data_IF_835558195266
#
_entry.id   IF_835558195266
#
_cell.length_a   1.000
_cell.length_b   1.000
_cell.length_c   1.000
_cell.angle_alpha   90.00
_cell.angle_beta   90.00
_cell.angle_gamma   90.00
#
_symmetry.space_group_name_H-M   'P 1'
#
loop_
_entity.id
_entity.type
_entity.pdbx_description
1 polymer ?
#
# COMPACT_ATOMS: atom_id res chain seq x y z
N UNK A 1 -9.43 16.55 23.78
CA UNK A 1 -9.61 15.72 22.36
C UNK A 1 -8.45 15.02 22.16
N UNK A 2 -8.23 14.14 21.65
CA UNK A 2 -7.10 12.95 21.11
C UNK A 2 -7.48 13.30 18.96
N UNK A 3 -6.49 13.29 18.24
CA UNK A 3 -6.20 13.11 17.08
C UNK A 3 -5.47 11.98 17.48
N UNK A 4 -5.86 10.99 16.23
CA UNK A 4 -5.23 9.46 16.09
C UNK A 4 -5.17 9.21 15.29
N UNK A 5 -3.94 8.23 14.67
CA UNK A 5 -3.33 7.19 13.67
C UNK A 5 -3.23 6.16 14.11
N UNK A 6 -4.37 5.37 14.11
CA UNK A 6 -3.99 3.81 14.65
C UNK A 6 -3.76 2.74 13.33
N UNK A 7 -2.97 2.28 13.99
CA UNK A 7 -1.85 1.40 13.42
C UNK A 7 -3.00 0.22 12.41
N UNK A 8 -3.81 -0.45 13.08
CA UNK A 8 -4.73 -1.37 12.70
C UNK A 8 -6.29 -0.75 12.85
N UNK A 9 -7.14 -1.26 11.44
CA UNK A 9 -8.48 -0.62 11.51
C UNK A 9 -9.43 -1.08 12.47
N UNK A 10 -9.02 -2.11 13.35
CA UNK A 10 -10.27 -2.67 14.10
C UNK A 10 -9.40 -2.87 15.83
N UNK A 11 -7.99 -2.75 15.99
CA UNK A 11 -7.53 -3.13 17.11
C UNK A 11 -7.91 -1.78 18.11
N UNK A 12 -7.56 -0.95 18.23
CA UNK A 12 -8.08 0.23 19.09
C UNK A 12 -9.31 0.57 19.21
N UNK A 13 -10.25 0.13 18.45
CA UNK A 13 -11.75 0.35 18.95
C UNK A 13 -11.83 0.38 20.12
N UNK A 14 -11.99 -0.61 21.25
CA UNK A 14 -12.45 -0.53 22.68
C UNK A 14 -11.52 0.67 22.93
N UNK A 15 -10.32 1.11 23.03
CA UNK A 15 -9.86 2.08 23.42
C UNK A 15 -10.41 3.87 23.00
N UNK A 16 -10.58 3.48 21.75
CA UNK A 16 -11.22 4.99 21.39
C UNK A 16 -12.75 5.17 21.70
N UNK A 17 -13.42 3.75 22.01
CA UNK A 17 -14.54 3.95 22.31
C UNK A 17 -14.65 4.24 23.84
N UNK A 18 -14.00 4.01 24.54
CA UNK A 18 -13.43 4.47 25.80
C UNK A 18 -13.61 5.99 26.17
N UNK A 19 -12.58 6.68 25.44
CA UNK A 19 -12.55 7.89 25.39
C UNK A 19 -13.66 8.81 25.04
N UNK A 20 -14.27 8.23 23.64
CA UNK A 20 -15.76 8.73 23.29
C UNK A 20 -16.76 8.88 24.34
N UNK A 21 -16.71 7.43 25.06
CA UNK A 21 -18.01 7.36 26.24
C UNK A 21 -17.67 8.63 27.55
N UNK A 22 -16.30 8.97 27.65
CA UNK A 22 -15.71 9.64 28.71
C UNK A 22 -16.05 10.92 28.23
N UNK A 23 -16.78 11.44 27.10
CA UNK A 23 -16.64 12.71 26.50
C UNK A 23 -15.31 13.58 25.83
N UNK A 24 -14.47 12.65 25.89
CA UNK A 24 -13.48 13.20 24.87
C UNK A 24 -13.64 12.96 23.26
N UNK A 25 -13.41 14.19 22.77
CA UNK A 25 -13.44 14.41 21.16
C UNK A 25 -12.73 13.40 20.54
N UNK A 26 -12.86 12.50 19.58
CA UNK A 26 -12.19 12.56 18.74
C UNK A 26 -11.92 11.94 17.43
N UNK A 27 -10.62 12.68 16.75
CA UNK A 27 -10.97 13.20 15.15
C UNK A 27 -9.83 11.85 14.49
N UNK A 28 -9.71 11.07 13.57
CA UNK A 28 -8.83 9.91 13.08
C UNK A 28 -8.14 10.85 11.93
N UNK A 29 -6.73 10.33 11.85
CA UNK A 29 -5.88 11.16 10.58
C UNK A 29 -5.27 10.23 10.08
N UNK A 30 -4.90 9.92 8.35
CA UNK A 30 -4.41 9.08 8.08
C UNK A 30 -4.37 7.37 7.65
N UNK A 31 -4.85 7.14 9.44
CA UNK A 31 -5.56 6.04 9.04
C UNK A 31 -6.83 5.72 9.91
N UNK A 32 -8.15 5.35 9.36
CA UNK A 32 -9.15 4.63 10.43
C UNK A 32 -9.07 3.53 11.06
N UNK A 33 -10.30 3.89 11.36
CA UNK A 33 -10.61 2.73 12.78
C UNK A 33 -12.12 2.27 12.66
N UNK A 34 -12.49 1.21 11.85
CA UNK A 34 -13.40 0.84 11.50
C UNK A 34 -14.90 0.25 12.54
N UNK A 35 -16.11 0.51 12.43
CA UNK A 35 -17.27 0.09 13.68
C UNK A 35 -17.28 1.30 14.76
N UNK A 36 -16.56 1.94 15.18
CA UNK A 36 -16.71 3.19 16.33
C UNK A 36 -17.86 4.05 15.79
N UNK A 37 -18.73 4.15 16.66
CA UNK A 37 -19.73 5.09 16.60
C UNK A 37 -18.91 6.99 17.23
N UNK A 38 -19.10 8.10 17.19
CA UNK A 38 -18.86 9.50 18.12
C UNK A 38 -17.46 9.91 17.63
N UNK A 39 -16.63 9.15 16.51
CA UNK A 39 -15.81 9.96 15.77
C UNK A 39 -16.06 10.49 15.13
N UNK A 40 -15.70 12.34 15.47
CA UNK A 40 -16.53 13.52 15.05
C UNK A 40 -15.76 13.72 13.59
N UNK A 41 -14.50 13.22 13.11
CA UNK A 41 -14.28 13.22 11.67
C UNK A 41 -12.97 12.12 11.33
N UNK A 42 -12.92 11.66 9.86
CA UNK A 42 -11.57 11.68 9.63
C UNK A 42 -11.18 12.65 8.73
N UNK A 43 -9.53 12.39 8.98
CA UNK A 43 -8.73 13.38 7.58
C UNK A 43 -7.45 12.29 7.14
N UNK A 44 -7.66 12.08 5.86
CA UNK A 44 -6.86 11.42 5.18
C UNK A 44 -7.20 11.57 3.72
N UNK A 45 -6.08 11.28 2.69
CA UNK A 45 -6.61 11.12 1.48
C UNK A 45 -7.21 9.52 0.70
N UNK A 46 -7.85 10.18 -0.03
CA UNK A 46 -8.60 8.93 -1.20
C UNK A 46 -7.82 7.60 -1.52
N UNK A 47 -7.69 6.60 -0.68
CA UNK A 47 -6.33 5.52 -0.72
C UNK A 47 -6.62 4.79 -2.23
N UNK A 48 -7.97 4.85 -2.18
CA UNK A 48 -8.89 3.62 -3.08
C UNK A 48 -8.26 4.60 -4.97
N UNK A 49 -8.86 5.66 -4.65
CA UNK A 49 -8.27 6.44 -5.20
C UNK A 49 -6.84 6.71 -6.23
N UNK A 50 -5.84 7.05 -4.59
CA UNK A 50 -4.49 6.83 -4.82
C UNK A 50 -3.95 5.71 -5.71
N UNK A 51 -4.52 3.83 -5.66
CA UNK A 51 -3.86 3.36 -5.92
C UNK A 51 -4.40 2.68 -7.10
N UNK A 52 -5.56 3.38 -7.74
CA UNK A 52 -5.97 3.17 -9.05
C UNK A 52 -5.82 4.39 -9.88
N UNK A 53 -4.97 5.54 -9.32
CA UNK A 53 -3.69 6.53 -10.07
C UNK A 53 -2.56 5.74 -10.37
N UNK A 54 -2.37 5.29 -9.33
CA UNK A 54 -0.85 4.65 -9.56
C UNK A 54 -0.88 3.25 -10.34
N UNK A 55 -1.68 2.10 -10.35
CA UNK A 55 -1.93 1.66 -11.25
C UNK A 55 -2.10 2.06 -12.68
N UNK A 56 -2.87 3.11 -13.11
CA UNK A 56 -3.16 3.22 -14.54
C UNK A 56 -2.23 4.24 -14.67
N UNK A 57 -0.86 5.13 -14.08
CA UNK A 57 0.22 5.74 -14.30
C UNK A 57 1.42 4.14 -15.02
N UNK A 58 0.98 2.52 -14.51
CA UNK A 58 1.85 1.93 -14.80
C UNK A 58 1.29 1.68 -16.37
N UNK A 59 0.55 1.25 -16.20
CA UNK A 59 -0.49 0.61 -17.66
C UNK A 59 -0.34 1.79 -18.73
N UNK A 60 -0.24 3.33 -18.28
CA UNK A 60 0.17 4.38 -19.50
C UNK A 60 1.47 3.89 -20.13
N UNK A 61 2.47 3.43 -18.97
CA UNK A 61 3.84 3.73 -18.90
C UNK A 61 4.14 1.91 -19.84
N UNK A 62 3.60 1.26 -19.49
CA UNK A 62 3.31 0.19 -20.05
C UNK A 62 3.08 -0.91 -21.30
N UNK A 63 2.47 0.50 -22.67
CA UNK A 63 1.01 -0.14 -23.51
C UNK A 63 1.33 -1.59 -23.58
N UNK A 64 2.32 -2.15 -23.97
CA UNK A 64 2.43 -3.52 -24.33
C UNK A 64 1.48 -4.71 -23.21
N UNK A 65 2.00 -3.91 -22.09
CA UNK A 65 1.66 -5.28 -21.13
C UNK A 65 2.74 -5.08 -19.91
N UNK A 66 2.79 -5.41 -18.91
CA UNK A 66 3.66 -5.81 -17.95
C UNK A 66 3.71 -6.89 -17.03
N UNK A 67 5.14 -7.14 -16.51
CA UNK A 67 5.26 -8.13 -15.66
C UNK A 67 5.46 -7.62 -14.53
N UNK A 68 4.39 -7.41 -13.12
CA UNK A 68 4.96 -6.25 -12.15
C UNK A 68 5.07 -7.42 -10.42
N UNK A 69 5.33 -6.49 -9.71
CA UNK A 69 5.52 -6.83 -8.64
C UNK A 69 5.05 -5.77 -7.93
N UNK A 70 4.34 -6.32 -6.94
CA UNK A 70 2.72 -5.39 -5.88
C UNK A 70 3.57 -5.65 -4.75
N UNK A 71 3.91 -4.58 -3.97
CA UNK A 71 4.68 -4.56 -2.36
C UNK A 71 3.88 -3.72 -1.75
N UNK A 72 2.94 -4.24 -0.96
CA UNK A 72 1.97 -3.54 -0.06
C UNK A 72 2.03 -3.40 1.02
N UNK A 73 1.48 -1.84 1.85
CA UNK A 73 2.00 -1.39 2.80
C UNK A 73 1.67 -2.87 4.49
N UNK A 74 1.60 -2.68 5.42
CA UNK A 74 1.48 -2.59 6.55
C UNK A 74 0.05 -3.52 6.59
N UNK A 75 0.03 -4.65 6.70
CA UNK A 75 -1.21 -5.38 7.30
C UNK A 75 -2.26 -4.60 7.62
N UNK A 76 -3.62 -4.58 7.60
CA UNK A 76 -4.32 -4.49 8.75
C UNK A 76 -4.78 -2.64 8.50
N UNK A 77 -3.88 -2.06 8.30
CA UNK A 77 -3.37 -0.38 7.97
C UNK A 77 -4.52 -0.08 6.57
N UNK A 78 -6.06 1.29 7.12
CA UNK A 78 -6.51 1.52 6.24
C UNK A 78 -5.84 1.48 4.81
N UNK A 79 -5.18 2.73 4.85
CA UNK A 79 -4.13 2.80 4.03
C UNK A 79 -3.36 1.81 2.75
N UNK A 80 -2.75 0.68 3.39
CA UNK A 80 -2.86 -0.75 2.85
C UNK A 80 -3.75 -1.07 2.13
N UNK A 81 -4.78 -1.49 2.79
CA UNK A 81 -6.32 -2.08 2.55
C UNK A 81 -6.63 -1.11 1.34
N UNK A 82 -6.77 -0.14 1.30
CA UNK A 82 -7.65 0.40 0.39
C UNK A 82 -6.41 0.83 -0.83
N UNK A 83 -4.86 1.09 -0.95
CA UNK A 83 -4.23 1.32 -1.84
C UNK A 83 -4.66 -0.06 -2.71
N UNK A 84 -4.05 -1.15 -2.02
CA UNK A 84 -4.19 -2.47 -2.42
C UNK A 84 -5.41 -2.93 -3.46
N UNK A 85 -6.81 -2.73 -3.07
CA UNK A 85 -7.42 -2.30 -3.67
C UNK A 85 -7.73 -1.78 -4.62
N UNK A 86 -6.96 -0.52 -4.89
CA UNK A 86 -7.38 0.34 -6.22
C UNK A 86 -6.53 -0.36 -7.29
N UNK A 87 -4.83 -0.44 -6.68
CA UNK A 87 -3.99 -1.31 -7.40
C UNK A 87 -5.51 -2.60 -8.42
N UNK A 88 -5.78 -3.38 -7.65
CA UNK A 88 -6.55 -4.61 -8.13
C UNK A 88 -7.82 -3.89 -9.30
N UNK A 89 -8.25 -2.91 -8.68
CA UNK A 89 -9.64 -2.21 -9.63
C UNK A 89 -9.00 -2.04 -10.62
N UNK A 90 -7.93 -1.84 -11.23
CA UNK A 90 -7.23 -2.00 -12.28
C UNK A 90 -6.53 -2.37 -13.07
N UNK A 91 -5.89 -3.56 -12.60
CA UNK A 91 -4.53 -4.28 -12.79
C UNK A 91 -6.00 -5.83 -12.87
N UNK A 92 -6.79 -5.63 -12.23
CA UNK A 92 -7.08 -7.71 -12.14
C UNK A 92 -8.02 -7.34 -13.36
N UNK A 93 -8.55 -6.93 -14.15
CA UNK A 93 -9.56 -6.42 -15.32
C UNK A 93 -8.74 -6.87 -16.85
N UNK A 94 -7.60 -6.48 -16.56
CA UNK A 94 -6.51 -6.50 -17.65
C UNK A 94 -5.48 -7.97 -17.27
N UNK A 95 -5.72 -8.56 -16.28
CA UNK A 95 -4.44 -9.90 -15.71
C UNK A 95 -3.81 -10.04 -17.13
N UNK A 96 -4.45 -10.77 -18.03
CA UNK A 96 -3.95 -11.34 -19.01
C UNK A 96 -3.06 -10.44 -19.51
N UNK A 97 -2.62 -9.11 -19.75
CA UNK A 97 -1.38 -8.21 -20.12
C UNK A 97 -0.50 -7.20 -19.49
N UNK A 98 -1.23 -7.85 -17.88
CA UNK A 98 -0.40 -6.94 -16.75
C UNK A 98 -0.51 -8.07 -15.82
N UNK A 99 0.42 -8.72 -15.35
CA UNK A 99 0.41 -9.91 -14.16
C UNK A 99 1.12 -9.48 -13.27
N UNK A 100 0.01 -9.41 -12.23
CA UNK A 100 1.16 -9.06 -11.12
C UNK A 100 1.89 -10.98 -10.69
N UNK A 101 3.04 -10.72 -10.52
CA UNK A 101 3.66 -12.38 -10.70
C UNK A 101 4.19 -12.20 -9.16
N UNK A 102 4.36 -11.35 -8.94
CA UNK A 102 4.80 -11.42 -6.96
C UNK A 102 4.02 -10.15 -6.14
N UNK A 103 3.64 -10.80 -5.20
CA UNK A 103 3.01 -9.85 -4.28
C UNK A 103 3.18 -10.06 -2.98
N UNK A 104 3.36 -9.06 -2.48
CA UNK A 104 3.73 -9.48 -0.68
C UNK A 104 3.93 -7.68 0.15
N UNK A 105 3.67 -8.04 1.21
CA UNK A 105 3.93 -6.76 2.08
C UNK A 105 5.26 -6.48 2.37
N UNK A 106 5.76 -5.33 2.28
CA UNK A 106 6.77 -4.78 3.00
C UNK A 106 6.75 -3.60 3.97
N UNK A 107 5.27 -3.65 4.45
CA UNK A 107 5.06 -3.32 5.87
C UNK A 107 5.43 -2.02 5.47
N UNK A 108 5.54 -0.97 4.51
CA UNK A 108 6.03 0.68 4.30
C UNK A 108 7.24 1.23 4.75
N UNK A 109 7.89 0.28 5.15
CA UNK A 109 9.26 0.22 4.97
C UNK A 109 10.44 -0.44 4.20
N UNK A 110 11.13 0.26 3.93
CA UNK A 110 12.50 0.33 3.47
C UNK A 110 13.19 -0.39 2.92
N UNK A 111 13.73 -0.78 4.60
CA UNK A 111 14.74 -2.27 4.67
C UNK A 111 13.27 -3.85 4.59
N UNK A 112 12.55 -3.69 4.68
CA UNK A 112 11.20 -4.83 4.15
C UNK A 112 11.63 -5.07 2.53
N UNK A 113 11.09 -3.30 2.10
CA UNK A 113 10.91 -3.71 0.46
C UNK A 113 12.39 -3.91 0.20
N UNK A 114 13.26 -3.76 0.22
CA UNK A 114 14.84 -3.94 0.09
C UNK A 114 14.87 -5.84 -0.16
N UNK A 115 14.81 -5.96 1.27
CA UNK A 115 14.59 -7.90 1.41
C UNK A 115 13.70 -8.59 0.42
N UNK A 116 12.33 -7.90 0.49
CA UNK A 116 11.16 -8.25 -0.04
C UNK A 116 11.48 -8.81 -1.58
N UNK A 117 11.85 -7.39 -2.15
CA UNK A 117 12.19 -6.84 -3.69
C UNK A 117 13.27 -8.30 -4.03
N UNK A 118 14.38 -8.46 -3.32
CA UNK A 118 15.55 -9.31 -3.63
C UNK A 118 15.09 -10.97 -3.51
N UNK A 119 13.89 -10.95 -2.36
CA UNK A 119 13.16 -12.36 -2.89
C UNK A 119 12.62 -12.75 -3.87
N UNK A 120 11.23 -11.37 -4.64
CA UNK A 120 10.97 -11.83 -5.29
C UNK A 120 11.67 -11.74 -6.46
N UNK A 121 12.90 -11.08 -6.52
CA UNK A 121 13.91 -11.35 -7.74
C UNK A 121 14.85 -12.42 -8.00
N UNK A 122 14.62 -13.24 -6.68
CA UNK A 122 15.26 -15.00 -6.91
C UNK A 122 14.45 -15.63 -7.27
N UNK A 123 13.38 -15.49 -7.07
CA UNK A 123 12.09 -16.57 -6.77
C UNK A 123 11.23 -16.48 -8.76
N UNK A 124 11.38 -15.06 -9.07
CA UNK A 124 10.34 -14.31 -10.19
C UNK A 124 11.42 -14.20 -11.41
N UNK A 125 12.95 -13.91 -11.27
CA UNK A 125 13.19 -13.05 -12.23
C UNK A 125 13.17 -11.53 -12.10
N UNK A 126 13.83 -10.78 -13.06
CA UNK A 126 13.43 -9.60 -13.54
C UNK A 126 11.96 -8.96 -13.33
N UNK A 127 11.20 -8.41 -13.20
CA UNK A 127 10.04 -7.96 -13.69
C UNK A 127 10.10 -6.64 -14.28
N UNK A 128 8.78 -6.31 -14.97
CA UNK A 128 9.02 -4.76 -15.65
C UNK A 128 8.80 -3.84 -14.85
N UNK A 129 7.61 -3.89 -14.31
CA UNK A 129 7.45 -3.08 -12.83
C UNK A 129 6.99 -3.39 -11.44
N UNK A 130 7.73 -2.34 -10.45
CA UNK A 130 7.18 -2.96 -9.05
C UNK A 130 6.09 -1.91 -8.67
N UNK A 131 5.00 -1.96 -8.40
CA UNK A 131 4.24 -0.95 -7.57
C UNK A 131 4.35 -1.07 -5.96
N UNK A 132 4.54 0.28 -5.46
CA UNK A 132 4.80 0.15 -3.91
C UNK A 132 4.01 1.17 -3.30
N UNK A 133 3.41 0.44 -2.31
CA UNK A 133 2.39 1.49 -1.42
C UNK A 133 2.62 2.58 -1.05
N UNK A 134 4.65 3.03 -0.77
CA UNK A 134 5.04 3.98 -0.53
C UNK A 134 6.28 4.96 -0.93
N UNK A 135 6.82 5.79 -1.09
CA UNK A 135 8.09 6.07 -1.21
C UNK A 135 9.16 5.65 -0.79
N UNK A 136 9.43 4.79 0.46
CA UNK A 136 10.31 4.27 1.04
C UNK A 136 10.39 3.16 1.09
N UNK A 137 9.36 2.52 0.38
CA UNK A 137 9.53 1.01 -0.31
C UNK A 137 9.77 1.56 -1.58
N UNK A 138 9.40 1.97 -2.35
CA UNK A 138 9.95 2.32 -3.58
C UNK A 138 11.27 2.34 -3.82
N UNK A 139 12.15 3.52 -2.74
CA UNK A 139 13.62 3.53 -2.61
C UNK A 139 14.26 2.18 -1.90
N UNK A 140 13.78 1.07 -1.33
CA UNK A 140 13.92 -0.38 -1.14
C UNK A 140 13.95 -1.16 -2.55
N UNK A 141 13.09 -0.84 -3.19
CA UNK A 141 12.92 -1.68 -4.21
C UNK A 141 13.69 -1.76 -5.61
N UNK A 142 14.08 0.02 -5.84
CA UNK A 142 14.98 0.56 -6.51
C UNK A 142 16.60 -0.26 -6.22
N UNK A 143 16.76 0.08 -4.48
CA UNK A 143 18.57 -0.68 -4.16
C UNK A 143 18.60 -2.25 -4.77
N UNK A 144 17.34 -2.19 -4.94
CA UNK A 144 17.47 -4.08 -4.73
C UNK A 144 17.56 -4.09 -6.23
N UNK A 145 16.83 -3.62 -7.30
CA UNK A 145 16.83 -3.64 -8.35
C UNK A 145 18.81 -3.19 -9.11
N UNK A 146 19.23 -2.29 -8.73
CA UNK A 146 20.14 -1.11 -8.96
C UNK A 146 21.58 -2.57 -8.71
N UNK A 147 21.51 -3.45 -7.09
CA UNK A 147 22.41 -4.18 -7.16
C UNK A 147 22.74 -5.38 -7.98
N UNK A 148 21.30 -5.65 -9.04
CA UNK A 148 21.13 -6.47 -9.84
C UNK A 148 21.51 -5.76 -11.28
N UNK A 149 22.59 -4.63 -11.51
CA UNK A 149 21.92 -3.66 -12.20
C UNK A 149 20.86 -3.65 -13.73
N UNK A 150 19.58 -3.63 -13.24
CA UNK A 150 18.20 -3.73 -13.22
C UNK A 150 17.91 -1.80 -13.52
N UNK A 151 18.41 -1.12 -14.35
CA UNK A 151 18.16 0.00 -14.29
C UNK A 151 16.75 0.83 -15.26
N UNK A 152 16.48 -0.27 -15.73
CA UNK A 152 14.80 0.32 -16.76
C UNK A 152 13.66 -0.56 -16.08
N UNK A 153 13.38 -1.09 -14.79
CA UNK A 153 12.66 -1.62 -14.10
C UNK A 153 12.11 -0.61 -13.45
N UNK A 154 10.58 0.05 -13.71
CA UNK A 154 9.81 1.09 -13.34
C UNK A 154 9.17 1.26 -11.86
#
# INVERSE_FOLDING_TARGET
AIVISPLDVNALAPAIEQAIQAGVPVVTIDRRVDGVEGILAHVGADNVKGGEAEAQAMVAAFPNGAKIFHLQGQPGAGPAIDRNKGVHNVLDPMKDKYQIIFEQTANFARAEALSVTEAGLAANGKPDAIICANDDMALGAVEACAARNFTDVK
#
